data_IF_213648989968
#
_entry.id   IF_213648989968
#
_cell.length_a   1.000
_cell.length_b   1.000
_cell.length_c   1.000
_cell.angle_alpha   90.00
_cell.angle_beta   90.00
_cell.angle_gamma   90.00
#
_symmetry.space_group_name_H-M   'P 1'
#
loop_
_entity.id
_entity.type
_entity.pdbx_description
1 polymer ?
#
# COMPACT_ATOMS: atom_id res chain seq x y z
N UNK A 1 12.99 -8.24 6.94
CA UNK A 1 13.88 -8.48 7.74
C UNK A 1 15.13 -9.55 7.74
N UNK A 2 15.48 -10.72 8.21
CA UNK A 2 16.31 -11.55 8.37
C UNK A 2 17.58 -12.12 7.01
N UNK A 3 16.74 -11.90 5.81
CA UNK A 3 17.12 -12.36 4.35
C UNK A 3 18.12 -11.07 4.33
N UNK A 4 17.93 -9.78 4.86
CA UNK A 4 18.78 -8.85 4.00
C UNK A 4 20.55 -8.64 4.88
N UNK A 5 19.71 -9.25 6.51
CA UNK A 5 21.42 -9.02 7.09
C UNK A 5 21.90 -10.57 6.98
N UNK A 6 21.50 -11.61 7.06
CA UNK A 6 22.02 -12.88 6.23
C UNK A 6 23.07 -12.11 4.89
N UNK A 7 22.50 -11.83 4.01
CA UNK A 7 23.06 -11.34 2.57
C UNK A 7 24.42 -10.26 3.22
N UNK A 8 24.08 -9.67 3.80
CA UNK A 8 24.96 -8.10 4.34
C UNK A 8 26.30 -9.35 5.00
N UNK A 9 25.95 -10.12 5.92
CA UNK A 9 26.88 -11.03 6.62
C UNK A 9 27.45 -12.47 5.85
N UNK A 10 26.83 -12.30 5.25
CA UNK A 10 27.60 -13.63 3.61
C UNK A 10 28.05 -13.25 2.44
N UNK A 11 27.38 -12.52 1.98
CA UNK A 11 27.74 -12.15 0.81
C UNK A 11 28.75 -10.50 0.78
N UNK A 12 28.91 -9.88 1.62
CA UNK A 12 30.04 -8.47 1.58
C UNK A 12 31.00 -9.00 2.58
N UNK A 13 31.28 -9.59 2.94
CA UNK A 13 32.96 -10.29 4.15
C UNK A 13 33.23 -11.05 3.25
N UNK A 14 35.41 -10.84 3.32
CA UNK A 14 36.12 -11.50 2.82
C UNK A 14 35.54 -12.98 2.51
N UNK A 15 35.49 -13.43 1.07
CA UNK A 15 35.23 -14.80 0.87
C UNK A 15 33.67 -14.83 0.41
N UNK A 16 32.79 -13.55 0.64
CA UNK A 16 31.62 -13.58 0.23
C UNK A 16 31.74 -13.37 -1.31
N UNK A 17 30.21 -13.12 -1.95
CA UNK A 17 30.06 -13.28 -3.13
C UNK A 17 29.88 -11.55 -4.04
N UNK A 18 30.29 -10.95 -3.21
CA UNK A 18 30.79 -8.92 -3.33
C UNK A 18 31.80 -8.58 -2.68
N UNK A 19 32.26 -9.42 -2.31
CA UNK A 19 33.94 -9.30 -1.18
C UNK A 19 35.18 -8.76 -2.31
N UNK A 20 35.12 -8.81 -3.46
CA UNK A 20 35.85 -8.67 -4.25
C UNK A 20 35.40 -7.00 -4.68
N UNK A 21 36.69 -6.37 -5.10
CA UNK A 21 36.41 -4.96 -6.16
C UNK A 21 36.02 -5.05 -7.34
N UNK A 22 34.87 -4.55 -7.66
CA UNK A 22 34.19 -4.43 -9.06
C UNK A 22 34.93 -4.72 -10.24
N UNK A 23 34.71 -5.50 -11.19
CA UNK A 23 35.91 -5.42 -12.28
C UNK A 23 35.80 -4.48 -13.07
N UNK A 24 36.54 -4.44 -13.83
CA UNK A 24 37.00 -2.88 -14.99
C UNK A 24 35.80 -2.83 -15.42
N UNK A 25 35.01 -3.77 -16.06
CA UNK A 25 33.70 -4.23 -16.79
C UNK A 25 32.55 -3.84 -16.04
N UNK A 26 32.20 -3.89 -14.87
CA UNK A 26 31.33 -2.85 -13.70
C UNK A 26 31.32 -1.46 -13.50
N UNK A 27 32.74 -1.36 -13.40
CA UNK A 27 33.31 0.46 -13.57
C UNK A 27 32.79 0.68 -14.74
N UNK A 28 33.05 0.54 -15.83
CA UNK A 28 32.74 0.91 -16.62
C UNK A 28 31.50 0.98 -17.25
N UNK A 29 30.41 0.01 -16.75
CA UNK A 29 28.93 -0.12 -16.79
C UNK A 29 28.16 0.69 -15.67
N UNK A 30 28.75 1.17 -14.63
CA UNK A 30 28.77 1.75 -13.35
C UNK A 30 28.83 3.28 -13.85
N UNK A 31 30.15 3.83 -14.32
CA UNK A 31 30.27 5.10 -14.94
C UNK A 31 29.53 6.32 -14.93
N UNK A 32 28.46 5.44 -15.27
CA UNK A 32 27.04 6.94 -15.54
C UNK A 32 26.24 6.83 -14.47
N UNK A 33 26.57 5.39 -13.31
CA UNK A 33 25.34 5.82 -12.42
C UNK A 33 25.95 7.09 -11.44
N UNK A 34 24.34 7.52 -10.86
CA UNK A 34 24.59 8.51 -10.06
C UNK A 34 25.14 7.80 -8.77
N UNK A 35 26.55 9.20 -8.38
CA UNK A 35 27.06 8.96 -7.12
C UNK A 35 26.06 8.51 -5.69
N UNK A 36 25.27 9.37 -5.60
CA UNK A 36 23.97 9.56 -4.87
C UNK A 36 22.52 8.80 -5.08
N UNK A 37 21.79 8.06 -4.24
CA UNK A 37 20.88 7.87 -4.84
C UNK A 37 19.58 8.82 -4.43
N UNK A 38 20.07 9.86 -5.01
CA UNK A 38 19.30 11.15 -5.08
C UNK A 38 18.67 11.29 -6.46
N UNK A 39 19.17 10.73 -7.36
CA UNK A 39 18.19 10.58 -8.61
C UNK A 39 17.13 9.24 -8.53
N UNK A 40 17.44 8.48 -7.98
CA UNK A 40 16.57 6.79 -7.50
C UNK A 40 15.32 7.74 -7.24
N UNK A 41 15.73 8.59 -5.44
CA UNK A 41 14.71 8.99 -4.69
C UNK A 41 13.64 9.84 -5.41
N UNK A 42 14.43 11.02 -6.25
CA UNK A 42 13.48 11.90 -6.87
C UNK A 42 12.40 10.76 -8.10
N UNK A 43 12.81 9.59 -8.50
CA UNK A 43 11.93 8.67 -10.02
C UNK A 43 11.23 8.19 -8.42
N UNK A 44 11.37 7.35 -7.84
CA UNK A 44 10.75 6.83 -6.54
C UNK A 44 9.63 8.10 -6.18
N UNK A 45 10.03 8.60 -5.86
CA UNK A 45 8.31 10.21 -5.60
C UNK A 45 7.58 10.55 -6.66
N UNK A 46 8.49 10.35 -7.99
CA UNK A 46 7.39 10.78 -8.83
C UNK A 46 6.74 10.01 -9.47
N UNK A 47 7.19 8.35 -9.31
CA UNK A 47 6.22 7.45 -9.24
C UNK A 47 5.22 7.40 -8.71
N UNK A 48 5.45 7.32 -7.10
CA UNK A 48 4.40 7.23 -6.26
C UNK A 48 3.45 8.05 -6.37
N UNK A 49 3.72 9.26 -6.31
CA UNK A 49 2.95 10.47 -7.35
C UNK A 49 1.96 10.39 -8.18
N UNK A 50 2.54 9.53 -9.04
CA UNK A 50 1.81 8.92 -9.95
C UNK A 50 0.59 8.08 -10.06
N UNK A 51 1.42 7.18 -9.10
CA UNK A 51 0.39 5.90 -8.81
C UNK A 51 -0.75 6.46 -7.50
N UNK A 52 -0.24 7.20 -6.80
CA UNK A 52 -1.56 7.94 -6.15
C UNK A 52 -2.38 8.70 -6.76
N UNK A 53 -2.04 9.42 -7.78
CA UNK A 53 -2.85 9.88 -8.38
C UNK A 53 -4.23 9.38 -9.78
N UNK A 54 -3.53 7.37 -10.00
CA UNK A 54 -4.04 7.43 -10.88
C UNK A 54 -3.75 5.84 -10.54
N UNK A 55 -4.49 4.89 -9.32
CA UNK A 55 -3.93 4.01 -9.06
C UNK A 55 -4.38 2.41 -9.83
N UNK A 56 -5.69 2.85 -10.58
CA UNK A 56 -5.82 1.96 -11.57
C UNK A 56 -5.21 1.47 -13.04
N UNK A 57 -4.31 3.06 -13.21
CA UNK A 57 -3.17 2.75 -14.75
C UNK A 57 -2.13 1.84 -14.36
N UNK A 58 -2.23 0.80 -15.70
CA UNK A 58 -0.59 0.05 -15.70
C UNK A 58 0.15 0.45 -15.49
N UNK A 59 1.43 -0.02 -15.26
CA UNK A 59 2.56 -0.05 -14.71
C UNK A 59 3.58 1.10 -16.10
N UNK A 60 2.95 0.18 -17.38
CA UNK A 60 3.33 0.76 -18.58
C UNK A 60 2.86 2.17 -18.90
N UNK A 61 1.83 2.93 -18.09
CA UNK A 61 1.04 4.23 -18.41
C UNK A 61 2.24 4.98 -17.30
N UNK A 62 2.30 4.53 -16.11
CA UNK A 62 3.32 5.45 -15.15
C UNK A 62 4.69 5.96 -15.45
N UNK A 63 5.17 4.23 -16.30
CA UNK A 63 6.64 4.56 -16.35
C UNK A 63 6.29 5.31 -18.15
N UNK A 64 5.70 5.81 -18.62
CA UNK A 64 5.55 5.99 -20.30
C UNK A 64 5.26 7.80 -19.46
N UNK A 65 4.52 8.27 -18.54
CA UNK A 65 4.18 9.68 -18.24
C UNK A 65 5.80 9.87 -17.55
N UNK A 66 6.35 8.92 -16.92
CA UNK A 66 7.63 9.50 -16.46
C UNK A 66 9.14 9.66 -17.26
N UNK A 67 9.01 8.93 -18.26
CA UNK A 67 9.54 9.16 -19.53
C UNK A 67 9.56 10.72 -20.41
N UNK A 68 8.12 10.83 -20.46
CA UNK A 68 7.99 12.17 -21.19
C UNK A 68 8.22 13.19 -20.78
N UNK A 69 7.67 13.01 -19.26
CA UNK A 69 7.92 14.31 -17.83
C UNK A 69 9.42 14.67 -18.21
N UNK A 70 10.73 13.68 -17.66
CA UNK A 70 12.09 13.79 -18.18
C UNK A 70 12.63 14.52 -19.37
N UNK A 71 11.84 13.87 -20.38
CA UNK A 71 12.60 14.53 -21.97
C UNK A 71 11.40 15.01 -22.36
N UNK A 72 10.64 15.96 -21.24
CA UNK A 72 9.95 16.69 -22.17
C UNK A 72 10.47 18.23 -23.18
N UNK A 73 11.05 18.69 -22.80
CA UNK A 73 11.84 20.19 -22.98
C UNK A 73 12.60 19.48 -24.47
N UNK A 74 13.50 18.49 -24.31
CA UNK A 74 14.38 18.21 -25.25
C UNK A 74 13.53 17.64 -26.16
N UNK A 75 12.14 16.85 -26.40
CA UNK A 75 11.29 16.29 -26.74
C UNK A 75 10.46 17.55 -27.97
N UNK A 76 9.81 18.31 -26.73
CA UNK A 76 9.49 19.39 -27.41
C UNK A 76 10.10 20.22 -28.41
N UNK A 77 11.31 20.55 -27.91
CA UNK A 77 12.19 21.35 -28.73
C UNK A 77 12.37 20.55 -30.24
N UNK A 78 13.10 19.38 -30.38
CA UNK A 78 12.85 18.42 -31.56
C UNK A 78 11.67 18.46 -32.45
N UNK A 79 10.54 18.19 -31.50
CA UNK A 79 9.39 18.39 -32.59
C UNK A 79 9.05 19.46 -32.85
N UNK A 80 9.65 21.00 -32.62
CA UNK A 80 9.39 22.00 -32.69
C UNK A 80 10.01 22.50 -34.15
N UNK A 81 11.04 21.91 -34.29
CA UNK A 81 12.68 22.15 -35.22
C UNK A 81 12.03 21.57 -36.44
N UNK A 82 11.44 20.53 -36.71
CA UNK A 82 10.73 19.65 -36.99
C UNK A 82 9.81 19.91 -38.15
N UNK A 83 10.24 19.49 -39.98
CA UNK A 83 8.77 20.44 -41.12
C UNK A 83 7.98 19.35 -40.48
N UNK A 84 6.33 20.53 -40.53
CA UNK A 84 5.23 19.78 -40.53
C UNK A 84 4.81 18.29 -40.76
N UNK A 85 4.87 18.37 -42.05
CA UNK A 85 4.52 16.76 -42.77
C UNK A 85 5.11 15.78 -42.38
N UNK A 86 6.73 16.17 -42.04
CA UNK A 86 7.58 15.10 -41.47
C UNK A 86 6.96 14.87 -39.62
N UNK A 87 6.81 15.86 -38.89
CA UNK A 87 5.96 15.67 -37.29
C UNK A 87 4.78 15.22 -37.62
N UNK A 88 3.63 15.15 -38.85
CA UNK A 88 2.27 14.78 -38.33
C UNK A 88 2.59 12.92 -39.39
N UNK A 89 3.73 12.74 -39.71
CA UNK A 89 3.78 11.43 -40.12
C UNK A 89 4.39 10.60 -38.64
N UNK A 90 5.05 11.03 -38.21
CA UNK A 90 5.68 10.72 -37.07
C UNK A 90 4.50 10.73 -35.53
N UNK A 91 3.92 11.25 -35.61
CA UNK A 91 2.60 11.56 -34.90
C UNK A 91 1.68 10.52 -35.32
N UNK A 92 1.40 10.10 -36.55
CA UNK A 92 0.82 9.08 -37.39
C UNK A 92 0.95 7.71 -36.86
N UNK A 93 2.73 7.34 -37.08
CA UNK A 93 3.10 6.55 -36.44
C UNK A 93 3.17 5.95 -35.01
N UNK A 94 3.76 7.27 -34.14
CA UNK A 94 3.72 6.93 -32.93
C UNK A 94 1.93 5.88 -32.38
N UNK A 95 0.88 6.89 -32.97
CA UNK A 95 -0.21 6.39 -32.25
C UNK A 95 -0.44 4.97 -32.70
N UNK A 96 -0.21 4.76 -34.01
CA UNK A 96 0.00 3.28 -34.64
C UNK A 96 0.42 2.36 -33.27
N UNK A 97 1.67 2.47 -33.60
CA UNK A 97 2.49 1.98 -32.35
C UNK A 97 2.00 1.64 -31.55
N UNK A 98 1.75 2.96 -30.45
CA UNK A 98 0.75 2.81 -29.36
C UNK A 98 -0.46 2.19 -28.97
N UNK A 99 -1.12 1.61 -30.10
CA UNK A 99 -2.39 0.95 -30.12
C UNK A 99 -1.91 -0.27 -29.99
N UNK A 100 -0.70 -1.05 -31.21
CA UNK A 100 -0.39 -2.26 -30.69
C UNK A 100 0.19 -2.75 -29.87
N UNK A 101 1.13 -1.57 -29.12
CA UNK A 101 1.84 -2.29 -27.54
C UNK A 101 0.49 -2.01 -26.75
N UNK A 102 -0.86 -1.11 -26.62
CA UNK A 102 -1.41 -1.08 -25.42
C UNK A 102 -2.18 -2.92 -25.83
N UNK A 103 -2.79 -3.18 -27.22
CA UNK A 103 -3.33 -4.77 -26.94
C UNK A 103 -2.28 -5.78 -27.36
N UNK A 104 -1.07 -5.63 -26.78
CA UNK A 104 -0.36 -6.57 -26.42
C UNK A 104 -0.10 -6.72 -24.91
N UNK A 105 -0.02 -5.39 -24.32
CA UNK A 105 -0.40 -5.27 -22.67
C UNK A 105 -1.42 -5.68 -22.59
N UNK A 106 -2.46 -5.78 -22.95
CA UNK A 106 -3.98 -5.87 -22.91
C UNK A 106 -3.96 -7.88 -22.83
N UNK A 107 -2.94 -8.44 -23.67
CA UNK A 107 -3.33 -10.02 -24.00
C UNK A 107 -1.74 -10.31 -22.98
N UNK A 108 -0.84 -9.74 -22.50
CA UNK A 108 0.03 -10.36 -21.36
C UNK A 108 -0.74 -10.41 -19.80
N UNK A 109 -1.44 -9.15 -19.99
CA UNK A 109 -2.38 -8.71 -18.72
C UNK A 109 -3.47 -10.26 -18.32
N UNK A 110 -4.03 -10.26 -19.62
CA UNK A 110 -5.13 -11.63 -19.31
C UNK A 110 -4.03 -13.00 -19.11
N UNK A 111 -2.95 -13.31 -19.73
CA UNK A 111 -2.13 -14.30 -20.15
C UNK A 111 -2.21 -14.61 -18.18
N UNK A 112 -1.28 -13.49 -17.63
CA UNK A 112 -0.91 -13.31 -15.98
C UNK A 112 -2.48 -13.91 -15.20
N UNK A 113 -3.27 -13.26 -15.65
CA UNK A 113 -4.78 -13.17 -14.92
C UNK A 113 -5.31 -14.72 -15.23
N UNK A 114 -5.15 -15.32 -16.32
CA UNK A 114 -5.59 -16.73 -16.17
C UNK A 114 -4.58 -17.94 -15.97
N UNK A 115 -3.44 -17.61 -15.72
CA UNK A 115 -2.74 -18.13 -14.97
C UNK A 115 -2.40 -18.39 -13.57
N UNK A 116 -2.70 -16.74 -12.89
CA UNK A 116 -3.18 -16.55 -11.50
C UNK A 116 -4.34 -18.03 -10.98
N UNK A 117 -5.59 -17.20 -11.84
CA UNK A 117 -6.49 -18.50 -11.55
C UNK A 117 -6.56 -19.83 -11.97
N UNK A 118 -5.43 -20.37 -12.89
CA UNK A 118 -4.94 -21.85 -12.78
C UNK A 118 -4.49 -22.22 -11.25
N UNK A 119 -3.31 -21.45 -10.82
CA UNK A 119 -2.18 -21.76 -9.90
C UNK A 119 -3.55 -21.99 -8.43
N UNK A 120 -4.73 -20.78 -8.66
CA UNK A 120 -5.57 -21.00 -7.51
C UNK A 120 -6.92 -21.99 -7.64
N UNK A 121 -6.77 -22.42 -8.84
CA UNK A 121 -7.82 -23.66 -9.15
C UNK A 121 -7.09 -24.77 -8.28
N UNK A 122 -5.37 -25.20 -8.65
CA UNK A 122 -4.68 -26.20 -8.35
C UNK A 122 -4.35 -26.30 -6.83
N UNK A 123 -4.48 -24.95 -6.24
CA UNK A 123 -4.14 -24.85 -4.93
C UNK A 123 -5.60 -25.43 -3.91
N UNK A 124 -6.47 -25.41 -4.45
CA UNK A 124 -7.83 -24.98 -3.66
C UNK A 124 -8.27 -26.91 -3.95
N UNK A 125 -7.29 -27.40 -4.92
CA UNK A 125 -7.77 -29.16 -5.32
C UNK A 125 -6.48 -30.02 -4.06
N UNK A 126 -5.60 -28.87 -3.59
CA UNK A 126 -4.41 -30.14 -3.28
C UNK A 126 -4.72 -29.95 -1.57
N UNK A 127 -5.57 -29.66 -0.62
CA UNK A 127 -5.32 -29.89 0.90
C UNK A 127 -4.24 -30.20 2.00
N UNK A 128 -3.28 -31.26 1.36
CA UNK A 128 -2.12 -31.77 1.78
C UNK A 128 -1.16 -30.24 2.14
N UNK A 129 -0.98 -29.01 1.19
CA UNK A 129 -0.25 -28.02 1.12
C UNK A 129 -0.37 -26.98 2.75
N UNK A 130 -1.70 -27.11 2.39
CA UNK A 130 -1.94 -25.95 4.10
C UNK A 130 -2.12 -26.65 5.38
N UNK A 131 -1.37 -27.80 5.67
CA UNK A 131 -0.79 -27.92 7.10
C UNK A 131 0.60 -28.17 7.21
N UNK A 132 1.41 -27.46 6.33
CA UNK A 132 2.85 -27.21 6.75
C UNK A 132 3.64 -25.62 7.28
N UNK A 133 2.30 -24.60 7.32
CA UNK A 133 2.86 -23.24 7.77
C UNK A 133 2.07 -22.89 8.98
N UNK A 134 1.53 -23.83 9.67
CA UNK A 134 0.87 -23.62 11.05
C UNK A 134 1.93 -24.27 12.23
N UNK A 135 3.34 -24.35 12.10
CA UNK A 135 4.03 -24.93 13.29
C UNK A 135 5.31 -24.19 13.29
N UNK A 136 5.19 -22.89 14.87
CA UNK A 136 6.12 -22.56 14.91
C UNK A 136 5.37 -21.74 15.97
N UNK A 137 5.17 -22.19 17.20
CA UNK A 137 4.68 -21.28 18.28
C UNK A 137 5.35 -22.65 20.05
N UNK A 138 6.39 -22.12 20.09
CA UNK A 138 6.91 -22.11 21.11
C UNK A 138 8.00 -20.80 21.55
N UNK A 139 7.79 -20.43 22.70
CA UNK A 139 8.65 -18.99 23.22
C UNK A 139 7.80 -19.80 24.89
N UNK A 140 8.82 -19.59 25.63
CA UNK A 140 8.86 -20.19 27.09
C UNK A 140 8.54 -19.17 28.13
N UNK A 141 8.33 -19.89 28.87
CA UNK A 141 7.91 -18.84 30.38
C UNK A 141 9.34 -18.50 31.02
N UNK A 142 9.23 -17.27 31.32
CA UNK A 142 10.18 -16.68 32.07
C UNK A 142 9.35 -15.09 32.61
N UNK A 143 10.05 -14.69 33.62
CA UNK A 143 8.52 -14.25 34.81
C UNK A 143 8.76 -12.99 34.61
N UNK A 144 7.48 -12.91 35.61
CA UNK A 144 7.03 -11.14 36.38
C UNK A 144 8.45 -10.01 36.70
N UNK A 145 8.20 -9.68 35.87
CA UNK A 145 9.02 -7.57 36.46
C UNK A 145 7.78 -6.47 36.30
N UNK A 146 7.71 -6.17 37.38
CA UNK A 146 6.86 -5.23 37.56
C UNK A 146 7.57 -3.52 36.73
N UNK A 147 6.33 -3.91 36.16
CA UNK A 147 6.73 -2.29 35.46
C UNK A 147 4.90 -1.28 35.77
N UNK A 148 5.08 -0.50 36.86
CA UNK A 148 4.18 0.52 37.22
C UNK A 148 4.02 1.52 35.99
N UNK A 149 2.79 0.97 34.81
CA UNK A 149 2.58 2.03 33.92
C UNK A 149 0.55 2.04 34.24
N UNK A 150 0.62 3.56 33.88
CA UNK A 150 -0.42 4.01 34.36
C UNK A 150 -1.94 3.53 33.25
N UNK A 151 -2.58 3.03 34.09
CA UNK A 151 -3.93 2.44 34.10
C UNK A 151 -5.01 2.93 32.79
N UNK A 152 -4.49 3.44 32.06
CA UNK A 152 -5.68 4.07 30.82
C UNK A 152 -6.40 2.50 30.27
N UNK A 153 -7.52 2.39 30.78
CA UNK A 153 -8.38 1.13 30.55
C UNK A 153 -8.97 1.69 29.13
N UNK A 154 -8.14 1.18 28.17
CA UNK A 154 -9.23 1.03 27.25
C UNK A 154 -11.12 0.95 27.18
N UNK A 155 -11.72 1.23 26.69
CA UNK A 155 -13.16 0.73 27.13
C UNK A 155 -13.59 -0.52 26.95
N UNK A 156 -13.80 -1.10 28.10
CA UNK A 156 -14.58 -2.39 28.31
C UNK A 156 -15.79 -2.54 27.38
N UNK A 157 -15.56 -3.34 26.34
CA UNK A 157 -17.12 -3.35 25.65
C UNK A 157 -17.85 -4.63 25.91
N UNK A 158 -18.80 -4.43 26.37
CA UNK A 158 -19.67 -5.74 26.74
C UNK A 158 -20.14 -6.09 25.25
N UNK A 159 -21.25 -5.16 24.64
CA UNK A 159 -22.02 -5.69 23.60
C UNK A 159 -21.79 -4.44 22.35
N UNK A 160 -22.10 -4.40 21.22
CA UNK A 160 -22.80 -3.88 19.87
C UNK A 160 -23.52 -3.18 20.31
N UNK A 161 -24.23 -1.66 19.83
CA UNK A 161 -25.12 -1.23 19.13
C UNK A 161 -25.09 -1.49 17.65
N UNK A 162 -26.16 -1.69 16.89
CA UNK A 162 -26.64 -1.79 15.69
C UNK A 162 -26.72 -0.22 15.27
N UNK A 163 -25.72 -0.04 14.26
CA UNK A 163 -25.89 2.08 14.02
C UNK A 163 -25.25 2.21 14.87
N UNK A 164 -24.30 2.06 15.32
CA UNK A 164 -23.59 2.88 16.55
C UNK A 164 -21.99 2.93 15.72
N UNK A 165 -21.74 4.51 15.53
CA UNK A 165 -20.16 4.41 15.09
C UNK A 165 -19.07 4.08 15.98
N UNK A 166 -17.87 3.18 15.42
CA UNK A 166 -17.09 3.01 16.22
C UNK A 166 -15.55 3.57 15.43
N UNK A 167 -14.83 3.34 16.26
CA UNK A 167 -13.48 3.89 15.88
C UNK A 167 -12.64 2.75 15.64
N UNK A 168 -12.14 1.72 14.90
CA UNK A 168 -11.41 0.38 14.78
C UNK A 168 -10.12 0.62 14.63
N UNK A 169 -8.98 0.33 15.16
CA UNK A 169 -6.99 -0.42 14.87
C UNK A 169 -7.52 -0.80 13.87
N UNK A 170 -6.59 -1.15 12.39
CA UNK A 170 -6.83 -1.60 11.52
C UNK A 170 -5.66 -1.68 10.78
N UNK A 171 -4.44 -2.54 11.31
CA UNK A 171 -3.10 -2.56 10.46
C UNK A 171 -2.61 -1.32 10.81
N UNK A 172 -2.33 -0.06 10.31
CA UNK A 172 -0.87 0.64 10.55
C UNK A 172 -2.12 1.96 10.99
N UNK A 173 -2.70 1.85 10.86
CA UNK A 173 -3.70 3.34 11.15
C UNK A 173 -5.36 3.25 11.87
N UNK A 174 -6.02 3.90 12.12
CA UNK A 174 -7.71 3.82 12.87
C UNK A 174 -8.43 4.02 11.40
N UNK A 175 -9.40 3.20 11.47
CA UNK A 175 -11.03 3.97 10.42
C UNK A 175 -12.29 4.22 11.27
N UNK A 176 -12.67 5.21 10.88
CA UNK A 176 -14.46 5.42 11.26
C UNK A 176 -15.03 3.89 10.87
N UNK A 177 -15.89 3.32 11.68
CA UNK A 177 -17.22 2.89 10.95
C UNK A 177 -17.99 2.62 11.46
N UNK A 178 -19.76 1.73 11.07
CA UNK A 178 -20.93 2.25 11.14
C UNK A 178 -21.13 0.71 11.66
N UNK A 179 -21.67 0.31 12.55
CA UNK A 179 -21.74 -1.04 12.80
C UNK A 179 -22.90 -1.38 12.32
N UNK A 180 -22.67 -2.66 11.12
CA UNK A 180 -24.42 -3.18 10.53
C UNK A 180 -25.41 -4.24 11.73
N UNK A 181 -24.48 -5.32 11.97
CA UNK A 181 -25.04 -6.02 13.18
C UNK A 181 -23.69 -6.42 13.92
N UNK A 182 -24.87 -6.92 15.18
CA UNK A 182 -24.02 -7.20 15.96
C UNK A 182 -23.59 -8.93 16.29
N UNK A 183 -23.06 -10.09 16.50
CA UNK A 183 -22.70 -10.86 16.73
C UNK A 183 -21.87 -11.53 17.68
N UNK A 184 -22.35 -11.04 18.76
CA UNK A 184 -21.44 -11.68 19.98
C UNK A 184 -20.16 -11.12 20.12
N UNK A 185 -19.43 -11.33 20.20
CA UNK A 185 -17.79 -10.75 20.19
C UNK A 185 -17.75 -9.96 19.25
N UNK A 186 -18.03 -10.46 18.33
CA UNK A 186 -17.97 -9.56 16.92
C UNK A 186 -19.01 -8.83 16.37
N UNK A 187 -18.62 -7.57 15.33
CA UNK A 187 -19.63 -6.90 14.74
C UNK A 187 -19.22 -6.72 13.40
N UNK A 188 -20.59 -6.85 12.27
CA UNK A 188 -19.80 -6.45 11.14
C UNK A 188 -20.32 -5.29 10.54
N UNK A 189 -18.99 -4.44 10.47
CA UNK A 189 -18.22 -3.02 10.39
C UNK A 189 -18.77 -2.39 8.63
N UNK A 190 -18.87 -1.42 8.60
CA UNK A 190 -18.96 -1.00 7.32
C UNK A 190 -17.78 0.48 7.54
N UNK A 191 -16.25 0.64 6.82
CA UNK A 191 -15.86 1.70 6.74
C UNK A 191 -15.82 2.09 5.85
N UNK A 192 -15.35 3.55 6.63
CA UNK A 192 -15.26 4.96 5.93
C UNK A 192 -13.61 5.24 5.06
N UNK A 193 -13.42 5.46 4.36
CA UNK A 193 -12.08 5.90 3.67
C UNK A 193 -11.49 7.28 3.78
N UNK A 194 -10.41 7.39 4.62
CA UNK A 194 -9.84 8.41 5.01
C UNK A 194 -9.54 9.79 3.63
N UNK A 195 -10.27 11.03 3.89
CA UNK A 195 -9.94 11.89 3.19
C UNK A 195 -8.05 12.19 3.23
N UNK A 196 -8.32 13.75 1.90
CA UNK A 196 -6.63 13.95 2.21
C UNK A 196 -6.58 14.92 3.33
N UNK A 197 -7.71 15.78 3.99
CA UNK A 197 -8.10 16.45 5.01
C UNK A 197 -8.27 15.65 6.34
N UNK A 198 -6.87 15.81 7.30
CA UNK A 198 -7.44 14.88 8.73
C UNK A 198 -8.67 15.38 9.04
N UNK A 199 -9.28 14.09 9.86
CA UNK A 199 -10.19 14.47 10.38
C UNK A 199 -11.70 13.95 9.34
N UNK A 200 -11.57 14.42 8.24
CA UNK A 200 -12.59 13.93 7.26
C UNK A 200 -12.84 12.52 6.97
N UNK A 201 -13.38 11.94 6.37
CA UNK A 201 -13.96 10.39 6.04
C UNK A 201 -14.70 10.77 5.11
N UNK A 202 -14.84 9.78 3.89
CA UNK A 202 -16.06 9.51 3.19
C UNK A 202 -16.30 8.19 2.93
N UNK A 203 -17.93 7.87 2.65
CA UNK A 203 -18.01 6.44 2.17
C UNK A 203 -17.46 5.91 0.92
N UNK A 204 -16.59 4.66 0.83
CA UNK A 204 -15.82 4.27 -0.08
C UNK A 204 -17.28 3.97 -1.79
N UNK A 205 -16.58 4.18 -2.82
CA UNK A 205 -17.71 3.83 -3.88
C UNK A 205 -17.91 2.49 -3.65
N UNK A 206 -17.09 1.19 -3.52
CA UNK A 206 -17.27 -0.44 -2.96
C UNK A 206 -17.27 -0.12 -1.45
N UNK A 207 -18.48 -0.69 -1.01
CA UNK A 207 -18.62 -1.17 0.37
C UNK A 207 -17.54 -1.84 0.92
N UNK A 208 -17.00 -1.18 1.81
CA UNK A 208 -15.53 -1.69 2.83
C UNK A 208 -16.36 -2.46 4.15
N UNK A 209 -16.79 -3.69 4.44
CA UNK A 209 -17.41 -4.35 5.31
C UNK A 209 -16.77 -5.50 5.75
N UNK A 210 -15.84 -5.59 6.83
CA UNK A 210 -15.87 -6.58 8.07
C UNK A 210 -15.99 -7.07 8.91
N UNK A 211 -15.93 -8.05 9.39
CA UNK A 211 -15.90 -8.58 10.98
C UNK A 211 -14.70 -7.67 12.05
N UNK A 212 -15.49 -7.49 12.82
CA UNK A 212 -14.62 -6.79 13.97
C UNK A 212 -14.78 -7.12 15.41
N UNK A 213 -13.57 -7.78 15.76
CA UNK A 213 -13.62 -7.76 16.74
C UNK A 213 -13.48 -6.85 17.95
N UNK A 214 -14.12 -7.11 19.26
CA UNK A 214 -14.10 -6.35 20.55
C UNK A 214 -12.78 -5.43 20.79
N UNK A 215 -11.65 -6.27 20.95
CA UNK A 215 -10.05 -5.81 21.34
C UNK A 215 -9.67 -5.04 20.18
N UNK A 216 -9.97 -4.62 19.01
CA UNK A 216 -9.81 -3.64 18.52
C UNK A 216 -10.52 -2.47 17.96
N UNK A 217 -11.06 -2.09 19.00
CA UNK A 217 -12.46 -0.96 18.97
C UNK A 217 -11.75 -0.01 20.08
N UNK A 218 -10.97 1.14 19.47
CA UNK A 218 -10.67 2.40 20.13
C UNK A 218 -11.44 3.12 21.00
N UNK A 219 -12.91 3.48 19.77
CA UNK A 219 -13.61 4.42 20.91
C UNK A 219 -15.18 4.30 19.90
N UNK A 220 -16.12 4.50 21.02
CA UNK A 220 -17.20 4.05 20.25
C UNK A 220 -18.70 5.05 20.88
N UNK A 221 -20.04 5.35 19.92
CA UNK A 221 -20.61 6.48 20.09
C UNK A 221 -20.56 7.87 19.71
N UNK A 222 -19.20 8.30 19.05
CA UNK A 222 -19.43 9.54 18.56
C UNK A 222 -20.45 9.79 17.30
N UNK A 223 -20.69 10.72 17.20
CA UNK A 223 -21.55 10.89 16.05
C UNK A 223 -20.93 12.29 14.72
N UNK A 224 -20.56 11.46 13.83
CA UNK A 224 -19.41 13.02 12.49
C UNK A 224 -20.63 13.18 12.38
N UNK A 225 -20.05 14.87 12.13
CA UNK A 225 -21.08 15.64 11.11
C UNK A 225 -20.93 15.49 9.75
N UNK A 226 -21.58 15.48 9.34
CA UNK A 226 -22.15 15.28 7.59
C UNK A 226 -21.86 17.20 7.46
N UNK A 227 -21.07 16.91 6.30
CA UNK A 227 -20.39 18.26 5.29
C UNK A 227 -20.70 17.69 4.19
N UNK A 228 -20.54 19.26 3.62
CA UNK A 228 -20.36 18.69 1.48
C UNK A 228 -21.86 18.09 1.30
N UNK A 229 -22.81 17.93 1.79
CA UNK A 229 -24.08 17.42 1.54
C UNK A 229 -24.26 16.35 1.05
N UNK A 230 -23.59 15.68 2.22
CA UNK A 230 -23.75 13.83 2.46
C UNK A 230 -22.29 13.56 2.07
N UNK A 231 -21.50 14.36 1.09
CA UNK A 231 -20.29 13.29 0.81
C UNK A 231 -19.34 12.94 2.03
N UNK A 232 -19.09 13.99 2.67
CA UNK A 232 -17.94 13.76 3.53
C UNK A 232 -18.56 14.16 5.17
N UNK A 233 -18.06 13.59 5.97
CA UNK A 233 -18.27 13.30 7.06
C UNK A 233 -16.47 13.73 7.96
N UNK A 234 -17.27 14.83 8.77
CA UNK A 234 -16.25 14.87 9.98
C UNK A 234 -16.17 14.47 11.53
N UNK A 235 -15.30 13.93 11.98
CA UNK A 235 -15.35 13.44 13.52
C UNK A 235 -14.08 14.45 14.13
N UNK A 236 -14.98 14.98 15.35
CA UNK A 236 -14.48 16.06 16.50
C UNK A 236 -13.31 15.41 17.32
N UNK A 237 -13.98 14.14 17.48
CA UNK A 237 -13.43 13.69 18.45
C UNK A 237 -11.97 12.93 17.80
N UNK A 238 -11.68 13.29 16.45
CA UNK A 238 -10.57 12.65 15.89
C UNK A 238 -9.12 12.54 16.32
N UNK A 239 -8.84 13.96 16.75
CA UNK A 239 -7.45 14.37 17.60
C UNK A 239 -7.41 13.56 19.16
N UNK A 240 -8.26 13.00 19.55
CA UNK A 240 -8.64 11.72 20.62
C UNK A 240 -8.09 10.60 20.29
N UNK A 241 -9.32 10.47 19.69
CA UNK A 241 -9.02 8.73 18.69
C UNK A 241 -7.62 8.47 17.99
N UNK A 242 -6.82 10.02 17.58
CA UNK A 242 -5.75 9.30 16.93
C UNK A 242 -4.44 9.13 18.32
N UNK A 243 -5.17 9.82 19.45
CA UNK A 243 -4.05 9.20 20.87
C UNK A 243 -4.22 8.16 21.32
N UNK A 244 -5.38 8.04 21.20
CA UNK A 244 -5.96 6.42 21.80
C UNK A 244 -5.12 6.08 20.44
N UNK A 245 -4.98 5.47 19.67
CA UNK A 245 -4.64 4.60 18.46
C UNK A 245 -2.77 4.62 19.16
N UNK A 246 -2.43 5.81 19.47
CA UNK A 246 -0.49 5.74 19.78
C UNK A 246 -0.63 4.81 21.02
N UNK A 247 -1.17 5.03 21.91
CA UNK A 247 -1.44 4.06 23.03
C UNK A 247 -1.70 2.77 22.59
N UNK A 248 -2.65 2.46 21.98
CA UNK A 248 -3.02 1.11 21.68
C UNK A 248 -1.42 0.57 21.00
N UNK A 249 -0.94 1.40 20.15
CA UNK A 249 0.14 1.19 19.04
C UNK A 249 1.26 0.49 20.25
N UNK A 250 1.26 1.07 21.14
CA UNK A 250 2.75 1.47 22.17
C UNK A 250 2.11 -0.14 22.91
N UNK A 251 1.35 -0.62 22.99
CA UNK A 251 0.69 -1.65 24.11
C UNK A 251 0.60 -2.74 23.37
N UNK A 252 0.59 -3.42 21.97
CA UNK A 252 0.71 -4.53 21.54
C UNK A 252 1.51 -4.71 20.26
N UNK A 253 2.50 -3.16 20.18
CA UNK A 253 3.87 -3.23 19.19
C UNK A 253 4.66 -3.00 19.50
#
# INVERSE_FOLDING_TARGET
>A
MLRTVEKQLVDFLPGGKYSKAPSKADLERTSFSHSTNLGCEHHFGDLDSSQKRRPNASMHHHTTVQLLKRNRKSLIHWLSDMPSNKKEEIMKKARKGGRVLREQNMNAEKEVEMEINRSMIEEKGNPQKRRKTNGLSEIANDPEEDYDCITNKLPVINEFSDNEYIAVAYQDQWYPGCVLKSSGPEAIVKFMAPCRRQGYFIWPAREDIQSVKKDFVLKRGFLPDCVNSGRQWYFKEHDEIDSLFRQYQNKFF
#
